data_IF_149649940998
#
_entry.id   IF_149649940998
#
_cell.length_a   1.000
_cell.length_b   1.000
_cell.length_c   1.000
_cell.angle_alpha   90.00
_cell.angle_beta   90.00
_cell.angle_gamma   90.00
#
_symmetry.space_group_name_H-M   'P 1'
#
loop_
_entity.id
_entity.type
_entity.pdbx_description
1 polymer ?
#
# COMPACT_ATOMS: atom_id res chain seq x y z
N UNK A 1 -10.61 24.20 -7.80
CA UNK A 1 -10.43 22.88 -6.86
C UNK A 1 -11.10 22.37 -6.19
N UNK A 2 -11.65 21.17 -6.97
CA UNK A 2 -13.24 20.60 -6.33
C UNK A 2 -12.73 19.63 -4.81
N UNK A 3 -13.00 19.71 -3.96
CA UNK A 3 -13.35 19.10 -2.99
C UNK A 3 -13.78 17.69 -3.20
N UNK A 4 -13.05 16.89 -3.63
CA UNK A 4 -13.39 15.23 -3.09
C UNK A 4 -14.07 15.08 -2.12
N UNK A 5 -15.57 14.59 -2.05
CA UNK A 5 -16.06 14.10 -0.97
C UNK A 5 -16.08 12.51 -1.22
N UNK A 6 -14.93 12.31 0.10
CA UNK A 6 -15.21 11.11 0.90
C UNK A 6 -16.23 10.56 0.97
N UNK A 7 -16.37 9.71 0.01
CA UNK A 7 -17.81 8.65 0.28
C UNK A 7 -17.48 7.40 1.32
N UNK A 8 -17.90 8.08 2.72
CA UNK A 8 -17.76 7.37 3.69
C UNK A 8 -18.98 6.28 2.98
N UNK A 9 -18.79 5.21 2.67
CA UNK A 9 -19.61 4.02 2.27
C UNK A 9 -20.00 3.14 3.77
N UNK A 10 -21.20 3.42 4.36
CA UNK A 10 -21.34 2.61 5.34
C UNK A 10 -21.37 1.45 5.07
N UNK A 11 -20.20 0.69 5.59
CA UNK A 11 -19.84 -0.99 5.21
C UNK A 11 -20.50 -1.58 6.23
N UNK A 12 -21.55 -2.39 5.86
CA UNK A 12 -22.81 -2.89 6.60
C UNK A 12 -21.31 -4.33 7.48
N UNK A 13 -20.70 -4.04 8.50
CA UNK A 13 -20.25 -5.06 9.41
C UNK A 13 -20.36 -6.42 9.45
N UNK A 14 -21.74 -6.58 9.05
CA UNK A 14 -22.65 -7.70 9.11
C UNK A 14 -21.85 -9.17 8.31
N UNK A 15 -21.84 -8.35 6.84
CA UNK A 15 -21.75 -9.14 5.75
C UNK A 15 -19.98 -9.30 5.46
N UNK A 16 -19.54 -10.52 5.06
CA UNK A 16 -17.95 -10.67 5.10
C UNK A 16 -18.20 -10.40 3.37
N UNK A 17 -17.17 -9.26 3.08
CA UNK A 17 -17.56 -9.11 1.04
C UNK A 17 -16.84 -10.63 0.15
N UNK A 18 -17.32 -10.61 -0.51
CA UNK A 18 -16.67 -11.92 -1.15
C UNK A 18 -15.45 -11.24 -1.74
N UNK A 19 -14.55 -12.23 -2.28
CA UNK A 19 -13.34 -12.28 -3.19
C UNK A 19 -13.61 -11.14 -4.76
N UNK A 20 -14.48 -11.32 -5.02
CA UNK A 20 -14.82 -10.64 -5.99
C UNK A 20 -15.48 -9.14 -5.64
N UNK A 21 -16.49 -9.08 -4.49
CA UNK A 21 -16.55 -7.78 -4.03
C UNK A 21 -15.27 -6.81 -3.32
N UNK A 22 -14.67 -8.07 -3.09
CA UNK A 22 -13.40 -6.57 -2.76
C UNK A 22 -12.41 -6.14 -3.78
N UNK A 23 -12.50 -7.30 -4.83
CA UNK A 23 -11.32 -7.37 -6.06
C UNK A 23 -11.86 -5.82 -6.59
N UNK A 24 -13.35 -5.66 -7.31
CA UNK A 24 -14.15 -4.79 -7.38
C UNK A 24 -13.67 -3.43 -7.21
N UNK A 25 -14.00 -3.40 -5.59
CA UNK A 25 -13.32 -2.64 -5.02
C UNK A 25 -12.19 -1.93 -4.60
N UNK A 26 -11.21 -2.62 -4.72
CA UNK A 26 -9.74 -2.17 -5.01
C UNK A 26 -9.46 -1.52 -6.46
N UNK A 27 -10.16 -2.51 -7.01
CA UNK A 27 -9.75 -2.07 -8.42
C UNK A 27 -10.22 -0.59 -8.92
N UNK A 28 -11.81 -0.30 -8.42
CA UNK A 28 -12.24 1.20 -9.19
C UNK A 28 -12.35 2.37 -7.45
N UNK A 29 -12.27 1.73 -6.36
CA UNK A 29 -12.35 2.43 -5.05
C UNK A 29 -10.89 2.91 -4.41
N UNK A 30 -9.52 2.26 -4.93
CA UNK A 30 -8.44 3.15 -4.86
C UNK A 30 -7.84 3.29 -5.53
N UNK A 31 -7.37 4.88 -5.46
CA UNK A 31 -6.05 5.35 -5.95
C UNK A 31 -4.98 4.71 -5.99
N UNK A 32 -4.46 4.24 -7.17
CA UNK A 32 -3.13 3.18 -7.25
C UNK A 32 -2.22 4.10 -7.60
N UNK A 33 -1.52 4.91 -6.94
CA UNK A 33 -0.08 5.69 -7.33
C UNK A 33 1.46 4.92 -7.51
N UNK A 34 1.54 5.46 -8.65
CA UNK A 34 2.80 4.84 -9.45
C UNK A 34 3.87 5.11 -8.30
N UNK A 35 4.82 3.77 -7.62
CA UNK A 35 5.65 3.84 -6.82
C UNK A 35 7.11 4.01 -7.29
N UNK A 36 7.50 5.29 -6.72
CA UNK A 36 9.17 5.60 -6.72
C UNK A 36 9.76 4.56 -5.77
N UNK A 37 11.24 3.99 -6.32
CA UNK A 37 11.76 3.35 -5.52
C UNK A 37 12.29 4.10 -4.21
N UNK A 38 12.78 5.35 -4.70
CA UNK A 38 13.11 6.18 -3.69
C UNK A 38 12.55 7.28 -2.76
N UNK A 39 12.41 7.93 -1.75
CA UNK A 39 12.07 8.66 -1.18
C UNK A 39 12.38 9.97 -1.53
N UNK A 40 12.63 10.68 -2.72
CA UNK A 40 12.84 12.19 -2.81
C UNK A 40 13.24 12.87 -1.77
N UNK A 41 12.24 13.45 -1.24
CA UNK A 41 12.09 14.55 -0.30
C UNK A 41 12.44 13.78 1.51
N UNK A 42 12.71 12.10 1.65
CA UNK A 42 13.58 11.83 2.75
C UNK A 42 14.68 11.85 2.15
N UNK A 43 15.25 11.62 0.88
CA UNK A 43 16.78 11.93 0.50
C UNK A 43 17.31 12.90 1.03
N UNK A 44 16.62 14.12 0.48
CA UNK A 44 16.88 15.34 0.37
C UNK A 44 17.04 15.98 2.26
N UNK A 45 16.00 15.79 2.92
CA UNK A 45 16.29 15.85 4.27
C UNK A 45 17.25 15.31 4.70
N UNK A 46 18.26 14.22 4.70
CA UNK A 46 19.09 13.45 4.64
C UNK A 46 20.19 14.12 4.34
N UNK A 47 20.36 14.97 3.41
CA UNK A 47 21.37 15.40 2.27
C UNK A 47 21.89 14.16 1.45
N UNK A 48 21.29 12.86 1.41
CA UNK A 48 21.93 11.74 0.42
C UNK A 48 21.50 11.77 -1.35
N UNK A 49 20.56 12.80 -1.55
CA UNK A 49 20.35 12.95 -2.80
C UNK A 49 21.40 13.13 -3.69
N UNK A 50 22.42 14.01 -3.79
CA UNK A 50 23.50 14.13 -4.51
C UNK A 50 24.58 12.67 -4.85
N UNK A 51 24.88 12.17 -3.42
CA UNK A 51 25.60 11.20 -2.94
C UNK A 51 24.89 9.73 -3.83
N UNK A 52 23.74 9.33 -3.72
CA UNK A 52 23.07 8.16 -4.11
C UNK A 52 22.84 8.71 -5.57
N UNK A 53 22.59 9.81 -6.08
CA UNK A 53 22.71 9.83 -7.83
C UNK A 53 23.93 9.84 -8.41
N UNK A 54 24.94 10.08 -7.89
CA UNK A 54 26.38 9.91 -8.19
C UNK A 54 26.21 8.32 -8.63
N UNK A 55 25.95 7.68 -7.20
CA UNK A 55 26.32 6.79 -7.01
C UNK A 55 25.52 5.63 -8.15
N UNK A 56 24.61 5.86 -8.45
CA UNK A 56 23.46 5.24 -9.25
C UNK A 56 23.97 5.53 -11.11
N UNK A 57 24.52 6.88 -11.17
CA UNK A 57 25.16 7.18 -12.06
C UNK A 57 26.34 6.22 -12.75
N UNK A 58 26.82 5.59 -11.65
CA UNK A 58 28.55 4.96 -11.52
C UNK A 58 27.83 3.46 -12.01
N UNK A 59 26.44 3.14 -11.10
CA UNK A 59 25.96 1.34 -11.62
C UNK A 59 25.12 1.79 -13.04
N UNK A 60 25.15 2.42 -13.99
CA UNK A 60 24.33 2.96 -14.85
C UNK A 60 22.93 2.76 -14.85
N UNK A 61 22.51 3.11 -13.48
CA UNK A 61 21.06 2.96 -13.29
C UNK A 61 20.27 4.13 -12.61
N UNK A 62 20.91 5.37 -13.57
CA UNK A 62 20.33 7.01 -13.66
C UNK A 62 18.54 7.69 -13.33
N UNK A 63 18.06 6.38 -13.60
CA UNK A 63 16.36 6.10 -13.78
C UNK A 63 15.64 5.50 -12.66
N UNK A 64 17.03 5.42 -11.76
CA UNK A 64 15.85 4.77 -10.64
C UNK A 64 15.06 5.01 -9.77
N UNK A 65 15.62 6.66 -9.23
CA UNK A 65 15.17 7.97 -8.83
C UNK A 65 14.19 8.42 -9.08
N UNK A 66 13.48 8.86 -10.36
CA UNK A 66 12.61 9.22 -11.37
C UNK A 66 11.79 9.01 -12.09
N UNK A 67 12.39 7.09 -12.33
CA UNK A 67 11.14 6.08 -12.48
C UNK A 67 10.20 6.37 -11.92
N UNK A 68 8.68 6.36 -11.91
CA UNK A 68 7.75 6.01 -12.03
C UNK A 68 7.50 4.66 -12.12
N UNK A 69 7.62 3.20 -10.91
CA UNK A 69 7.35 2.17 -11.41
C UNK A 69 5.65 1.69 -11.69
N UNK A 70 5.29 1.20 -12.90
CA UNK A 70 3.86 1.28 -13.10
C UNK A 70 3.37 0.11 -12.22
N UNK A 71 2.48 0.44 -11.39
CA UNK A 71 1.37 -0.44 -9.74
C UNK A 71 1.10 -1.46 -10.98
N UNK A 72 1.22 -3.12 -10.58
CA UNK A 72 0.45 -4.40 -11.03
C UNK A 72 -0.47 -4.52 -10.59
N UNK A 73 -1.34 -3.38 -11.18
CA UNK A 73 -2.87 -2.97 -10.28
C UNK A 73 -3.73 -4.80 -10.12
N UNK A 74 -3.85 -5.36 -11.34
CA UNK A 74 -4.87 -6.42 -11.35
C UNK A 74 -4.07 -7.43 -10.31
N UNK A 75 -2.82 -7.89 -10.37
CA UNK A 75 -2.56 -8.55 -9.40
C UNK A 75 -2.15 -8.29 -8.02
N UNK A 76 -2.21 -7.18 -8.00
CA UNK A 76 -2.18 -5.75 -6.47
C UNK A 76 -3.40 -6.55 -5.91
N UNK A 77 -4.86 -6.44 -6.75
CA UNK A 77 -6.26 -6.57 -6.52
C UNK A 77 -6.19 -7.86 -5.99
N UNK A 78 -5.83 -8.66 -7.22
CA UNK A 78 -5.90 -10.02 -7.09
C UNK A 78 -5.75 -10.70 -5.42
N UNK A 79 -4.13 -10.11 -5.13
CA UNK A 79 -3.74 -10.39 -3.94
C UNK A 79 -4.10 -9.96 -2.82
N UNK A 80 -4.80 -8.80 -2.75
CA UNK A 80 -5.69 -7.95 -1.54
C UNK A 80 -6.56 -8.90 -1.49
N UNK A 81 -7.21 -8.95 -2.63
CA UNK A 81 -8.84 -9.57 -2.20
C UNK A 81 -8.92 -10.57 -1.99
N UNK A 82 -7.59 -11.66 -1.91
CA UNK A 82 -7.30 -13.14 -1.56
C UNK A 82 -7.27 -13.22 0.46
N UNK A 83 -7.06 -11.54 0.63
CA UNK A 83 -6.37 -12.11 2.40
C UNK A 83 -7.26 -12.40 3.27
N UNK A 84 -7.29 -13.42 3.74
CA UNK A 84 -8.05 -13.68 5.13
C UNK A 84 -7.25 -13.11 6.23
N UNK A 85 -8.24 -12.14 7.34
CA UNK A 85 -7.28 -11.85 8.52
C UNK A 85 -7.76 -12.67 9.72
N UNK A 86 -7.32 -13.59 10.39
CA UNK A 86 -7.31 -13.75 11.76
C UNK A 86 -7.18 -13.21 12.58
N UNK A 87 -8.00 -12.48 13.33
CA UNK A 87 -8.26 -11.89 14.72
C UNK A 87 -7.71 -12.95 15.74
N UNK A 88 -6.61 -12.71 16.62
CA UNK A 88 -6.69 -12.74 17.67
C UNK A 88 -6.73 -12.04 18.99
N UNK A 89 -7.99 -12.02 19.19
CA UNK A 89 -8.67 -10.70 20.38
C UNK A 89 -8.59 -11.80 21.73
N UNK A 90 -7.45 -12.04 22.07
CA UNK A 90 -6.60 -13.09 23.37
C UNK A 90 -6.83 -11.16 24.43
N UNK A 91 -7.53 -11.27 25.68
CA UNK A 91 -7.75 -10.27 26.55
C UNK A 91 -6.06 -9.70 26.90
N UNK A 92 -5.15 -10.43 26.56
CA UNK A 92 -3.89 -9.97 27.84
C UNK A 92 -3.12 -9.05 26.06
N UNK A 93 -3.96 -8.97 25.22
CA UNK A 93 -3.19 -7.19 24.34
C UNK A 93 -3.41 -6.00 24.28
N UNK A 94 -4.16 -5.59 25.51
CA UNK A 94 -4.67 -4.30 26.35
C UNK A 94 -3.44 -3.71 26.82
N UNK A 95 -2.66 -4.05 26.57
CA UNK A 95 -1.47 -3.15 27.63
C UNK A 95 -0.54 -2.37 25.80
N UNK A 96 -0.99 -1.43 25.54
CA UNK A 96 -0.28 -0.72 24.54
C UNK A 96 0.56 -1.33 23.49
N UNK A 97 0.43 -2.63 22.80
CA UNK A 97 0.86 -3.34 22.03
C UNK A 97 0.15 -4.02 21.04
N UNK A 98 -0.07 -3.64 19.85
CA UNK A 98 -0.96 -3.74 18.61
C UNK A 98 -1.84 -5.48 18.88
N UNK A 99 -2.58 -5.68 18.38
CA UNK A 99 -3.52 -6.83 17.87
C UNK A 99 -2.62 -7.73 16.95
N UNK A 100 -2.48 -9.07 17.68
CA UNK A 100 -1.61 -9.82 16.75
C UNK A 100 -2.82 -10.75 15.69
N UNK A 101 -2.22 -9.75 14.10
CA UNK A 101 -3.33 -10.65 12.88
C UNK A 101 -2.53 -11.70 12.12
N UNK A 102 -3.40 -12.84 12.57
CA UNK A 102 -2.69 -13.82 11.23
C UNK A 102 -3.29 -13.51 9.78
N UNK A 103 -2.38 -13.32 8.66
CA UNK A 103 -3.22 -13.00 7.87
C UNK A 103 -2.27 -14.29 6.46
N UNK A 104 -3.32 -14.97 5.93
CA UNK A 104 -3.04 -15.95 4.73
C UNK A 104 -3.94 -15.65 3.55
N UNK A 105 -3.65 -16.44 2.13
CA UNK A 105 -4.01 -15.94 0.90
C UNK A 105 -5.07 -17.09 0.96
N UNK A 106 -6.21 -16.88 0.58
CA UNK A 106 -7.12 -18.05 0.27
C UNK A 106 -6.99 -18.51 -0.87
#
# INVERSE_FOLDING_TARGET
MSKGKAVVVDRDRGKTPSVEELYDHLLNGVTWTPTRFADLDLLKELGLDSDIEAMLEHLKLPKLLTMAYPVYKDVSCQFLSSLEVTYHNTPHVRQGWGCLMNVRVG
#
